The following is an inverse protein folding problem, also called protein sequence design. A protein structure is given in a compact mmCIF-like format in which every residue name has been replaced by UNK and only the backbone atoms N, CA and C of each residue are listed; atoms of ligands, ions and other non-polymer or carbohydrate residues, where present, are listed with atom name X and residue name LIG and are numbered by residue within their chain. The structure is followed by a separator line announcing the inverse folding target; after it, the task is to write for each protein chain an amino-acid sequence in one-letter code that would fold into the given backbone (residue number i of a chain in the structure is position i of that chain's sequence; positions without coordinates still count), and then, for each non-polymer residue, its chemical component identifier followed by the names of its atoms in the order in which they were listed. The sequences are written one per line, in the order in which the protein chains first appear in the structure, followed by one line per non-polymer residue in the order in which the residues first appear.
data_IF_671601014138
#
_entry.id   IF_671601014138
#
_cell.length_a   1.000
_cell.length_b   1.000
_cell.length_c   1.000
_cell.angle_alpha   90.00
_cell.angle_beta   90.00
_cell.angle_gamma   90.00
#
_symmetry.space_group_name_H-M   'P 1'
#
loop_
_entity.id
_entity.type
_entity.pdbx_description
1 polymer ?
#
# COMPACT_ATOMS: atom_id res chain seq x y z
N UNK A 1 -11.58 23.48 -3.26
CA UNK A 1 -10.86 23.73 -1.91
C UNK A 1 -10.05 24.94 -2.18
N UNK A 2 -10.35 26.25 -2.08
CA UNK A 2 -9.53 27.76 -2.03
C UNK A 2 -9.25 28.20 -0.56
N UNK A 3 -7.53 26.86 -0.62
CA UNK A 3 -6.85 27.62 0.36
C UNK A 3 -6.40 29.01 -0.13
N UNK A 4 -6.80 29.66 1.02
CA UNK A 4 -6.48 31.17 1.37
C UNK A 4 -5.19 31.02 2.12
N UNK A 5 -4.06 30.55 1.59
CA UNK A 5 -2.57 30.93 2.07
C UNK A 5 -2.49 32.53 2.01
N UNK A 6 -1.79 33.18 3.38
CA UNK A 6 -1.50 34.23 3.58
C UNK A 6 -0.57 34.52 2.49
N UNK A 7 -0.19 36.14 1.96
CA UNK A 7 0.41 36.69 1.07
C UNK A 7 2.02 36.35 1.74
N UNK A 8 2.47 36.14 1.26
CA UNK A 8 4.15 36.05 1.75
C UNK A 8 4.30 34.58 2.15
N UNK A 9 3.51 33.37 2.26
CA UNK A 9 3.78 31.87 1.61
C UNK A 9 3.20 30.66 0.93
N UNK A 10 2.92 31.45 -0.12
CA UNK A 10 3.24 30.72 -1.80
C UNK A 10 4.48 29.72 -1.57
N UNK A 11 3.97 28.29 -1.85
CA UNK A 11 4.53 27.57 -2.68
C UNK A 11 4.39 26.52 -3.39
N UNK A 12 5.01 25.95 -3.95
CA UNK A 12 5.10 24.94 -5.02
C UNK A 12 5.23 23.42 -4.54
N UNK A 13 4.49 22.52 -4.30
CA UNK A 13 5.57 21.35 -3.35
C UNK A 13 4.97 20.19 -4.78
N UNK A 14 5.62 19.67 -5.12
CA UNK A 14 5.84 18.73 -6.62
C UNK A 14 5.95 17.44 -5.50
N UNK A 15 5.08 16.28 -6.16
CA UNK A 15 5.70 14.99 -5.65
C UNK A 15 5.16 13.46 -6.38
N UNK A 16 6.05 12.83 -6.34
CA UNK A 16 6.06 11.43 -7.56
C UNK A 16 6.29 10.35 -6.93
N UNK A 17 5.79 9.15 -7.61
CA UNK A 17 5.65 8.12 -6.88
C UNK A 17 6.12 6.84 -8.20
N UNK A 18 7.22 6.35 -8.51
CA UNK A 18 7.50 5.53 -9.49
C UNK A 18 7.01 3.90 -8.67
N UNK A 19 6.70 3.36 -9.68
CA UNK A 19 6.07 1.41 -9.49
C UNK A 19 6.96 0.80 -10.59
N UNK A 20 7.53 0.04 -10.09
CA UNK A 20 7.84 -1.31 -11.13
C UNK A 20 7.10 -2.46 -10.60
N UNK A 21 6.64 -3.04 -11.49
CA UNK A 21 6.13 -4.18 -11.28
C UNK A 21 6.45 -5.25 -12.35
N UNK A 22 6.57 -6.55 -11.48
CA UNK A 22 6.59 -7.85 -12.01
C UNK A 22 5.63 -8.89 -12.22
N UNK A 23 5.02 -9.09 -12.82
CA UNK A 23 3.94 -10.38 -12.57
C UNK A 23 4.05 -11.62 -13.64
N UNK A 24 3.98 -12.68 -12.83
CA UNK A 24 3.68 -14.06 -13.46
C UNK A 24 2.55 -15.04 -13.22
N UNK A 25 1.74 -15.15 -13.83
CA UNK A 25 0.86 -16.47 -13.81
C UNK A 25 0.80 -17.39 -14.79
N UNK A 26 0.22 -18.53 -14.56
CA UNK A 26 0.19 -19.71 -14.62
C UNK A 26 -1.05 -20.65 -14.21
N UNK A 27 -1.81 -21.03 -16.02
CA UNK A 27 -2.61 -21.60 -15.57
C UNK A 27 -2.39 -23.12 -15.66
N UNK A 28 -3.07 -24.07 -15.01
CA UNK A 28 -3.22 -25.44 -15.15
C UNK A 28 -4.46 -26.13 -15.56
N UNK A 29 -4.52 -26.89 -16.62
CA UNK A 29 -5.78 -27.48 -16.78
C UNK A 29 -5.63 -28.68 -16.30
N UNK A 30 -6.18 -29.18 -15.17
CA UNK A 30 -6.04 -30.58 -14.64
C UNK A 30 -6.99 -31.71 -15.58
N UNK A 31 -8.36 -30.79 -15.68
CA UNK A 31 -9.49 -31.65 -16.28
C UNK A 31 -10.91 -30.67 -16.56
N UNK A 32 -11.06 -31.03 -17.14
CA UNK A 32 -12.51 -30.43 -17.34
C UNK A 32 -13.68 -29.94 -16.06
N UNK A 33 -13.25 -30.21 -14.98
CA UNK A 33 -13.61 -30.01 -13.89
C UNK A 33 -12.82 -29.01 -13.28
N UNK A 34 -11.59 -29.30 -13.23
CA UNK A 34 -10.45 -28.24 -11.99
C UNK A 34 -9.01 -27.46 -13.12
N UNK A 35 -9.51 -26.12 -13.20
CA UNK A 35 -8.75 -25.16 -13.36
C UNK A 35 -7.81 -24.54 -12.18
N UNK A 36 -6.19 -25.07 -11.88
CA UNK A 36 -5.69 -24.21 -11.02
C UNK A 36 -5.07 -23.16 -11.81
N UNK A 37 -4.70 -22.14 -10.74
CA UNK A 37 -4.16 -20.71 -11.28
C UNK A 37 -3.12 -20.69 -9.84
N UNK A 38 -2.35 -20.13 -10.56
CA UNK A 38 -0.57 -19.86 -9.35
C UNK A 38 -0.13 -18.85 -9.95
N UNK A 39 0.24 -17.97 -8.94
CA UNK A 39 1.12 -17.06 -9.64
C UNK A 39 1.72 -16.20 -8.87
N UNK A 40 3.07 -14.93 -9.31
CA UNK A 40 3.87 -14.25 -7.54
C UNK A 40 3.26 -12.99 -8.51
N UNK A 41 3.66 -11.65 -7.82
CA UNK A 41 4.27 -10.36 -7.94
C UNK A 41 5.20 -9.91 -7.29
N UNK A 42 5.86 -8.45 -7.96
CA UNK A 42 6.58 -8.06 -6.89
C UNK A 42 6.55 -6.96 -7.98
N UNK A 43 6.28 -5.65 -6.68
CA UNK A 43 6.19 -4.12 -6.81
C UNK A 43 7.73 -4.01 -6.34
N UNK A 44 8.10 -2.90 -6.87
CA UNK A 44 8.97 -2.00 -6.38
C UNK A 44 8.25 -0.81 -6.10
N UNK A 45 8.43 0.12 -4.93
CA UNK A 45 8.14 1.34 -4.99
C UNK A 45 8.96 2.33 -4.87
N UNK A 46 8.98 3.32 -5.38
CA UNK A 46 9.64 4.67 -4.93
C UNK A 46 9.13 6.14 -4.95
N UNK A 47 8.92 6.58 -3.58
CA UNK A 47 8.21 7.50 -3.28
C UNK A 47 9.58 8.53 -3.35
N UNK A 48 8.87 9.96 -3.97
CA UNK A 48 9.42 11.15 -4.04
C UNK A 48 9.00 12.19 -3.49
N UNK A 49 8.80 12.09 -1.85
CA UNK A 49 7.52 12.87 -1.16
C UNK A 49 7.72 14.31 -1.64
N UNK A 50 8.68 14.60 -2.28
CA UNK A 50 8.79 15.68 -2.83
C UNK A 50 9.92 17.29 -2.69
N UNK A 51 9.90 18.38 -3.08
CA UNK A 51 10.40 19.37 -2.96
C UNK A 51 9.32 20.73 -2.75
N UNK A 52 9.53 21.32 -1.58
CA UNK A 52 8.66 22.42 -1.40
C UNK A 52 9.49 23.72 -1.82
N UNK A 53 9.23 24.04 -2.48
CA UNK A 53 9.74 25.52 -3.05
C UNK A 53 8.91 26.77 -3.19
N UNK A 54 9.88 27.74 -2.88
CA UNK A 54 8.76 29.37 -2.74
C UNK A 54 8.28 29.48 -4.14
N UNK A 55 7.17 29.58 -4.01
CA UNK A 55 6.48 30.27 -5.59
C UNK A 55 6.62 31.66 -5.84
N UNK A 56 7.12 32.26 -5.26
CA UNK A 56 7.71 33.84 -5.73
C UNK A 56 8.70 34.24 -4.68
N UNK A 57 9.33 35.41 -5.33
CA UNK A 57 10.77 35.69 -4.63
C UNK A 57 10.22 36.41 -3.57
N UNK A 58 9.02 36.50 -3.20
CA UNK A 58 8.65 37.44 -1.61
C UNK A 58 8.06 36.34 -0.78
N UNK A 59 7.85 35.10 -1.56
CA UNK A 59 7.86 33.83 -0.60
C UNK A 59 9.01 33.56 1.01
N UNK A 60 8.22 33.72 1.93
CA UNK A 60 8.89 33.30 3.32
C UNK A 60 9.06 31.65 3.31
N UNK A 61 8.79 31.15 2.82
CA UNK A 61 9.34 29.54 2.24
C UNK A 61 10.58 29.30 2.61
N UNK A 62 10.98 28.51 2.91
CA UNK A 62 12.75 27.94 2.21
C UNK A 62 12.08 27.16 1.71
N UNK A 63 13.35 26.35 0.59
CA UNK A 63 13.25 25.11 0.11
C UNK A 63 13.20 24.28 0.93
N UNK A 64 12.43 23.03 0.98
CA UNK A 64 12.65 21.89 2.22
C UNK A 64 12.41 20.69 1.08
N UNK A 65 13.65 19.74 0.83
CA UNK A 65 13.61 18.46 0.39
C UNK A 65 13.13 17.00 1.29
N UNK A 66 12.38 16.59 0.99
CA UNK A 66 11.91 15.32 1.56
C UNK A 66 12.87 13.95 1.03
N UNK A 67 12.99 13.47 1.96
CA UNK A 67 14.17 11.88 1.65
C UNK A 67 13.30 11.16 0.90
N UNK A 68 13.61 10.43 0.17
CA UNK A 68 13.03 9.21 -0.74
C UNK A 68 13.01 8.27 -0.08
N UNK A 69 12.00 7.35 -0.14
CA UNK A 69 11.24 6.21 0.64
C UNK A 69 11.33 5.49 -0.30
N UNK A 70 11.66 3.80 0.07
CA UNK A 70 11.62 2.62 -0.85
C UNK A 70 10.85 1.53 -0.29
N UNK A 71 9.86 0.68 -0.89
CA UNK A 71 9.02 -0.23 -0.49
C UNK A 71 9.10 -1.21 -1.60
N UNK A 72 8.76 -2.56 -1.09
CA UNK A 72 8.35 -4.09 -2.03
C UNK A 72 7.29 -4.54 -1.43
N UNK A 73 6.42 -4.61 -2.37
CA UNK A 73 5.24 -5.33 -2.30
C UNK A 73 5.45 -7.00 -2.86
N UNK A 74 4.98 -7.72 -2.29
CA UNK A 74 5.43 -9.58 -2.93
C UNK A 74 3.99 -10.01 -2.47
N UNK A 75 3.49 -10.75 -3.55
CA UNK A 75 2.73 -11.87 -3.38
C UNK A 75 2.37 -12.80 -4.53
N UNK A 76 2.26 -14.07 -3.38
CA UNK A 76 2.10 -15.65 -4.28
C UNK A 76 0.64 -15.75 -4.05
N UNK A 77 -0.25 -16.41 -5.15
CA UNK A 77 -1.51 -17.11 -4.82
C UNK A 77 -1.97 -18.60 -5.58
N UNK A 78 -2.54 -19.04 -4.71
CA UNK A 78 -2.89 -20.21 -5.98
C UNK A 78 -4.17 -20.21 -5.35
N UNK A 79 -5.00 -20.82 -6.75
CA UNK A 79 -6.39 -20.88 -6.92
C UNK A 79 -7.17 -22.05 -7.83
N UNK A 80 -8.19 -22.51 -7.14
CA UNK A 80 -8.99 -23.98 -7.98
C UNK A 80 -10.19 -23.08 -8.56
N UNK A 81 -10.16 -23.50 -9.67
CA UNK A 81 -12.23 -22.90 -10.36
C UNK A 81 -12.55 -24.38 -10.74
N UNK A 82 -13.29 -24.87 -9.74
CA UNK A 82 -14.18 -26.21 -9.39
C UNK A 82 -15.45 -26.42 -10.37
N UNK A 83 -15.53 -27.05 -11.40
CA UNK A 83 -16.73 -26.93 -12.51
C UNK A 83 -17.41 -28.60 -11.75
N UNK A 84 -18.02 -27.96 -10.67
CA UNK A 84 -18.72 -29.35 -9.85
C UNK A 84 -20.17 -30.08 -10.52
N UNK A 85 -20.70 -29.14 -11.13
CA UNK A 85 -22.00 -29.90 -12.06
C UNK A 85 -22.02 -28.61 -12.97
N UNK A 86 -22.24 -28.93 -14.03
CA UNK A 86 -22.64 -27.89 -15.48
C UNK A 86 -23.75 -26.46 -14.63
N UNK A 87 -24.03 -26.83 -13.81
CA UNK A 87 -24.82 -25.37 -13.07
C UNK A 87 -24.25 -25.02 -12.05
N UNK A 88 -23.04 -25.60 -11.01
CA UNK A 88 -22.41 -25.31 -9.92
C UNK A 88 -21.04 -25.19 -10.33
N UNK A 89 -20.76 -23.45 -10.20
CA UNK A 89 -18.62 -23.28 -10.18
C UNK A 89 -18.54 -22.90 -8.98
N UNK A 90 -17.74 -22.94 -8.04
CA UNK A 90 -16.78 -22.67 -6.97
C UNK A 90 -15.60 -22.43 -7.55
N UNK A 91 -15.05 -20.94 -7.25
CA UNK A 91 -13.19 -20.63 -6.94
C UNK A 91 -12.89 -20.44 -5.69
N UNK A 92 -11.82 -20.84 -5.06
CA UNK A 92 -11.52 -21.20 -4.01
C UNK A 92 -9.61 -20.82 -4.06
N UNK A 93 -9.12 -19.68 -3.26
CA UNK A 93 -8.05 -19.35 -3.49
C UNK A 93 -7.39 -18.62 -2.32
N UNK A 94 -6.00 -18.77 -1.88
CA UNK A 94 -5.44 -18.19 -1.70
C UNK A 94 -4.45 -17.45 -1.82
N UNK A 95 -4.31 -16.05 -1.34
CA UNK A 95 -3.59 -15.24 -1.56
C UNK A 95 -2.46 -14.95 -0.26
N UNK A 96 -1.30 -14.73 -0.47
CA UNK A 96 -0.22 -14.09 0.54
C UNK A 96 0.07 -13.21 -0.09
N UNK A 97 0.48 -12.08 0.98
CA UNK A 97 0.97 -10.73 0.74
C UNK A 97 1.90 -10.65 1.74
N UNK A 98 2.63 -9.95 0.95
CA UNK A 98 3.82 -9.00 1.85
C UNK A 98 4.27 -7.61 1.60
N UNK A 99 4.98 -6.75 2.25
CA UNK A 99 4.62 -5.44 2.66
C UNK A 99 6.12 -4.92 3.22
N UNK A 100 7.64 -4.88 2.53
CA UNK A 100 8.76 -4.47 3.33
C UNK A 100 8.96 -2.88 2.98
N UNK A 101 8.74 -2.21 4.09
CA UNK A 101 10.13 -0.83 4.18
C UNK A 101 11.27 -0.65 3.86
N UNK A 102 12.05 -0.56 3.33
CA UNK A 102 13.77 -0.23 3.37
C UNK A 102 13.89 0.89 3.45
N UNK A 103 15.21 1.70 3.86
CA UNK A 103 15.75 2.64 4.43
C UNK A 103 16.63 2.74 2.56
N UNK A 104 17.21 3.92 2.44
CA UNK A 104 17.65 5.17 3.58
C UNK A 104 16.40 5.17 4.75
N UNK A 105 16.75 5.53 5.18
CA UNK A 105 15.66 6.38 6.37
C UNK A 105 16.12 6.27 8.02
N UNK A 106 15.58 7.47 8.43
CA UNK A 106 15.81 7.81 9.94
C UNK A 106 14.50 7.49 10.26
N UNK A 107 14.06 6.77 11.39
CA UNK A 107 12.88 6.37 12.10
C UNK A 107 13.25 7.39 13.67
N UNK A 108 12.55 8.19 13.77
CA UNK A 108 12.26 9.22 15.05
C UNK A 108 10.96 7.81 15.72
N UNK A 109 12.18 7.87 17.50
CA UNK A 109 10.96 7.13 18.65
C UNK A 109 10.92 8.74 19.40
N UNK A 110 9.49 8.56 19.58
CA UNK A 110 8.65 9.18 20.59
C UNK A 110 8.41 9.35 21.86
N UNK A 111 8.40 9.77 23.42
CA UNK A 111 8.16 9.99 24.28
C UNK A 111 6.96 8.81 24.59
N UNK A 112 5.92 9.46 24.04
CA UNK A 112 4.15 9.18 23.96
C UNK A 112 4.06 8.62 22.33
N UNK A 113 4.76 8.20 22.15
CA UNK A 113 4.34 7.02 20.37
C UNK A 113 3.73 8.22 19.52
N UNK A 114 3.99 9.72 19.50
CA UNK A 114 3.54 11.00 18.98
C UNK A 114 4.33 12.04 18.70
N UNK A 115 4.37 11.86 17.13
CA UNK A 115 4.96 13.30 16.79
C UNK A 115 4.66 14.26 17.20
N UNK A 116 3.54 14.83 18.06
CA UNK A 116 2.99 15.75 17.79
C UNK A 116 2.11 15.56 19.26
N UNK A 117 2.10 16.54 20.10
CA UNK A 117 1.55 16.81 21.61
C UNK A 117 0.39 18.00 21.32
N UNK A 118 -0.63 17.80 22.20
CA UNK A 118 -1.11 18.99 22.65
C UNK A 118 -0.85 19.65 23.98
N UNK A 119 -0.41 20.76 23.82
CA UNK A 119 0.02 21.81 24.76
C UNK A 119 -1.91 22.99 25.35
N UNK A 120 -2.62 22.16 26.52
CA UNK A 120 -3.94 22.72 26.62
C UNK A 120 -3.50 24.60 27.12
N UNK A 121 -2.50 24.43 27.87
CA UNK A 121 -1.58 25.66 28.32
C UNK A 121 -2.01 26.67 27.11
N UNK A 122 -1.03 26.73 26.13
CA UNK A 122 -1.05 27.44 24.87
C UNK A 122 -2.00 27.13 24.16
N UNK A 123 -2.95 26.10 23.78
CA UNK A 123 -3.91 26.10 23.09
C UNK A 123 -3.71 25.60 21.75
N UNK A 124 -2.12 24.94 21.70
CA UNK A 124 -1.73 24.80 20.47
C UNK A 124 -1.04 23.03 20.47
N UNK A 125 -0.52 23.46 18.93
CA UNK A 125 0.42 21.99 18.91
C UNK A 125 2.05 22.12 18.33
N UNK A 126 2.33 20.90 19.70
CA UNK A 126 4.21 21.38 19.84
C UNK A 126 4.24 19.61 19.32
N UNK A 127 5.37 19.83 18.45
CA UNK A 127 6.46 18.97 18.66
C UNK A 127 6.63 17.68 19.53
N UNK A 128 6.23 16.39 18.90
CA UNK A 128 6.75 15.54 20.32
C UNK A 128 8.02 15.48 20.82
N UNK A 129 8.23 14.46 21.72
CA UNK A 129 9.68 14.59 22.75
C UNK A 129 10.18 13.66 21.95
N UNK A 130 11.18 13.64 20.92
CA UNK A 130 12.42 12.72 20.53
C UNK A 130 13.29 11.89 21.37
N UNK A 131 13.07 10.48 22.02
CA UNK A 131 13.78 9.68 23.13
C UNK A 131 14.52 9.21 22.61
N UNK A 132 14.33 8.83 20.86
CA UNK A 132 15.64 7.90 20.29
C UNK A 132 15.05 8.36 18.80
N UNK A 133 16.37 7.80 17.90
CA UNK A 133 16.50 7.92 16.38
C UNK A 133 17.42 7.02 15.92
N UNK A 134 16.96 5.77 14.89
CA UNK A 134 17.43 4.65 14.31
C UNK A 134 17.54 4.99 12.52
N UNK A 135 18.90 5.02 12.26
CA UNK A 135 19.24 5.16 11.00
C UNK A 135 19.21 4.13 10.25
N UNK A 136 18.85 3.78 9.65
CA UNK A 136 18.55 2.47 8.66
C UNK A 136 19.45 2.98 7.01
N UNK A 137 20.28 2.15 6.87
CA UNK A 137 21.16 1.87 5.69
C UNK A 137 20.60 1.66 4.34
N UNK A 138 21.01 2.17 2.61
CA UNK A 138 20.20 1.38 1.78
C UNK A 138 19.96 0.20 1.19
N UNK A 139 18.39 -0.41 1.50
CA UNK A 139 17.91 -1.55 1.79
C UNK A 139 17.70 -1.90 2.93
N UNK A 140 18.27 -1.90 4.06
CA UNK A 140 18.20 -2.46 5.16
C UNK A 140 16.37 -2.53 5.37
N UNK A 141 16.16 -3.51 6.62
CA UNK A 141 14.68 -3.43 6.63
C UNK A 141 14.21 -3.07 8.14
N UNK A 142 13.14 -1.93 7.57
CA UNK A 142 12.99 -0.49 8.40
C UNK A 142 11.14 -1.45 9.14
N UNK A 143 10.40 -1.78 7.92
CA UNK A 143 9.45 -2.48 8.68
C UNK A 143 8.81 -3.64 7.66
N UNK A 144 8.01 -4.75 8.57
CA UNK A 144 7.45 -5.79 6.92
C UNK A 144 6.16 -6.24 8.03
N UNK A 145 5.18 -6.07 6.95
CA UNK A 145 4.09 -6.66 6.93
C UNK A 145 3.61 -7.77 6.17
N UNK A 146 2.85 -8.70 6.80
CA UNK A 146 2.44 -10.10 6.13
C UNK A 146 0.89 -10.30 6.55
N UNK A 147 0.59 -10.68 5.44
CA UNK A 147 -1.36 -11.11 5.19
C UNK A 147 -1.31 -12.46 4.32
N UNK A 148 -2.52 -13.45 4.92
CA UNK A 148 -3.45 -13.91 4.42
C UNK A 148 -4.43 -13.71 3.71
N UNK A 149 -4.58 -14.03 2.27
CA UNK A 149 -6.17 -13.45 1.57
C UNK A 149 -6.97 -13.94 1.04
N UNK A 150 -8.13 -15.16 1.81
CA UNK A 150 -8.72 -16.35 1.47
C UNK A 150 -9.68 -15.60 0.61
N UNK A 151 -10.21 -16.22 -0.58
CA UNK A 151 -10.97 -15.66 -1.61
C UNK A 151 -11.95 -17.31 -2.27
N UNK A 152 -12.87 -16.84 -2.26
CA UNK A 152 -14.28 -17.63 -2.35
C UNK A 152 -14.99 -17.09 -3.13
N UNK A 153 -15.55 -18.07 -4.26
CA UNK A 153 -16.78 -17.47 -4.84
C UNK A 153 -17.50 -18.44 -5.81
N UNK A 154 -18.94 -18.55 -5.60
CA UNK A 154 -19.92 -19.63 -5.68
C UNK A 154 -20.65 -19.30 -6.97
N UNK A 155 -20.74 -19.50 -7.66
CA UNK A 155 -22.15 -19.38 -8.79
C UNK A 155 -22.72 -20.75 -9.18
N UNK A 156 -23.56 -20.26 -8.98
CA UNK A 156 -24.92 -21.06 -9.01
C UNK A 156 -26.33 -20.66 -10.35
N UNK A 157 -25.89 -21.74 -11.35
CA UNK A 157 -26.93 -21.25 -12.86
C UNK A 157 -28.62 -21.92 -12.36
N UNK A 158 -29.42 -20.96 -12.71
CA UNK A 158 -30.83 -21.55 -12.13
C UNK A 158 -31.59 -22.19 -13.43
N UNK A 159 -30.71 -21.44 -14.38
CA UNK A 159 -31.19 -21.77 -15.96
C UNK A 159 -30.87 -21.10 -17.09
N UNK A 160 -30.89 -21.27 -18.01
CA UNK A 160 -30.22 -20.89 -18.94
C UNK A 160 -29.79 -19.26 -19.53
N UNK A 161 -30.96 -18.48 -18.63
CA UNK A 161 -30.65 -17.16 -18.73
C UNK A 161 -30.46 -16.01 -17.35
N UNK A 162 -30.41 -17.20 -16.01
CA UNK A 162 -30.21 -16.60 -14.93
C UNK A 162 -29.10 -17.46 -14.26
N UNK A 163 -28.06 -16.63 -13.22
CA UNK A 163 -27.83 -17.15 -11.92
C UNK A 163 -27.53 -16.40 -11.06
N UNK A 164 -26.82 -16.86 -10.01
CA UNK A 164 -27.28 -16.25 -8.34
C UNK A 164 -25.28 -16.40 -8.28
N UNK A 165 -24.67 -15.65 -8.13
CA UNK A 165 -23.31 -15.27 -7.79
C UNK A 165 -22.83 -14.75 -5.98
N UNK A 166 -22.45 -15.48 -5.17
CA UNK A 166 -22.32 -14.97 -4.11
C UNK A 166 -20.28 -15.21 -3.76
N UNK A 167 -19.99 -13.98 -3.53
CA UNK A 167 -18.08 -14.07 -2.99
C UNK A 167 -17.81 -13.42 -2.04
N UNK A 168 -16.83 -13.93 -1.36
CA UNK A 168 -16.34 -13.54 -0.20
C UNK A 168 -14.77 -13.21 -0.33
N UNK A 169 -13.95 -12.21 -0.06
CA UNK A 169 -12.47 -12.32 0.13
C UNK A 169 -12.13 -11.04 0.94
N UNK A 170 -10.97 -11.46 1.53
CA UNK A 170 -10.15 -10.46 2.59
C UNK A 170 -9.05 -10.06 1.54
N UNK A 171 -8.64 -8.49 1.91
CA UNK A 171 -7.67 -7.88 1.06
C UNK A 171 -7.13 -6.97 1.92
N UNK A 172 -5.40 -6.82 1.86
CA UNK A 172 -5.11 -5.74 2.96
C UNK A 172 -4.18 -4.95 1.83
N UNK A 173 -4.65 -3.99 2.30
CA UNK A 173 -3.79 -2.29 1.55
C UNK A 173 -2.85 -2.11 2.64
N UNK A 174 -1.53 -2.11 2.42
CA UNK A 174 -0.40 -1.50 2.93
C UNK A 174 -0.42 0.10 2.25
N UNK A 175 -0.64 1.08 1.29
CA UNK A 175 -0.50 2.23 1.17
C UNK A 175 -1.84 2.95 1.47
N UNK A 176 -1.72 3.88 2.53
CA UNK A 176 -2.58 4.79 2.86
C UNK A 176 -2.18 6.19 2.26
#
# INVERSE_FOLDING_TARGET
LISILPEGFEFDWTSKIRNHQFKYDVSYFHSNQHQFKAGLSVNKYHFEPGIIEPATDSSSIRTFNMRDKFAYETALFIQDEWKVSERLLIKVGLRWSSFYRVGVDTVLTYQDNSPISYDPLLGQYLNGEVTDSTFYDPNELVSSYSNLEPRLSIRYQLDDTRSIKASYQKINQYLH
#
